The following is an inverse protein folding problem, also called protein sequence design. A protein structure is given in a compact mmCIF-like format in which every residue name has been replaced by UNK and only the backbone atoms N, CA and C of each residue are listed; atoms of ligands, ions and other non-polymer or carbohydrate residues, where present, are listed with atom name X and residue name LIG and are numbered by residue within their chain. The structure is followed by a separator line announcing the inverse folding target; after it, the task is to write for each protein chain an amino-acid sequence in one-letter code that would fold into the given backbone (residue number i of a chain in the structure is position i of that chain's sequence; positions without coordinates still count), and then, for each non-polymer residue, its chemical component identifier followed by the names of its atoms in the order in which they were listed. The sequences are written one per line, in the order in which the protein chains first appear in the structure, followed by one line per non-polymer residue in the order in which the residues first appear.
data_IF_430440253910
#
_entry.id   IF_430440253910
#
_cell.length_a   1.000
_cell.length_b   1.000
_cell.length_c   1.000
_cell.angle_alpha   90.00
_cell.angle_beta   90.00
_cell.angle_gamma   90.00
#
_symmetry.space_group_name_H-M   'P 1'
#
loop_
_entity.id
_entity.type
_entity.pdbx_description
1 polymer ?
#
# COMPACT_ATOMS: atom_id res chain seq x y z
N UNK A 1 10.42 26.05 76.93
CA UNK A 1 11.85 26.83 76.59
C UNK A 1 12.12 26.49 74.89
N UNK A 2 11.58 26.77 74.34
CA UNK A 2 11.88 27.34 72.72
C UNK A 2 12.79 25.78 72.01
N UNK A 3 12.44 25.53 70.71
CA UNK A 3 12.85 24.40 69.50
C UNK A 3 14.73 24.54 69.62
N UNK A 4 14.78 23.94 68.88
CA UNK A 4 16.46 24.03 68.36
C UNK A 4 15.48 22.91 66.91
N UNK A 5 15.61 23.43 66.35
CA UNK A 5 15.51 22.93 64.33
C UNK A 5 16.36 22.12 63.89
N UNK A 6 15.79 20.60 64.03
CA UNK A 6 16.55 19.78 62.72
C UNK A 6 16.59 20.09 61.52
N UNK A 7 18.11 20.84 61.11
CA UNK A 7 18.18 20.40 59.30
C UNK A 7 18.15 19.49 58.53
N UNK A 8 17.06 18.90 58.03
CA UNK A 8 16.95 17.84 57.60
C UNK A 8 17.96 18.45 55.77
N UNK A 9 18.84 17.00 56.11
CA UNK A 9 19.55 16.99 54.59
C UNK A 9 18.84 16.49 53.37
N UNK A 10 19.23 17.70 52.74
CA UNK A 10 18.76 17.61 51.12
C UNK A 10 19.70 17.79 50.21
N UNK A 11 20.58 16.33 50.76
CA UNK A 11 21.98 15.40 49.93
C UNK A 11 21.32 14.25 48.91
N UNK A 12 20.27 13.32 49.95
CA UNK A 12 20.21 12.25 49.78
C UNK A 12 19.22 11.53 48.19
N UNK A 13 18.06 12.89 48.21
CA UNK A 13 17.17 12.77 47.12
C UNK A 13 17.76 13.39 45.52
N UNK A 14 18.77 13.90 46.05
CA UNK A 14 19.21 14.78 44.59
C UNK A 14 20.34 13.83 44.02
N UNK A 15 21.08 12.78 45.04
CA UNK A 15 22.28 11.74 44.71
C UNK A 15 21.28 10.55 44.14
N UNK A 16 20.33 10.44 44.58
CA UNK A 16 19.46 9.35 43.75
C UNK A 16 18.48 9.35 42.84
N UNK A 17 18.43 10.68 42.29
CA UNK A 17 17.99 11.07 41.10
C UNK A 17 18.95 11.30 40.18
N UNK A 18 19.84 11.38 40.61
CA UNK A 18 21.27 11.60 39.10
C UNK A 18 21.84 10.04 39.09
N UNK A 19 21.66 9.31 40.14
CA UNK A 19 22.12 7.71 39.87
C UNK A 19 20.87 6.99 39.27
N UNK A 20 19.71 7.47 39.19
CA UNK A 20 18.73 6.69 38.50
C UNK A 20 19.02 7.60 37.00
N UNK A 21 19.61 8.42 36.54
CA UNK A 21 19.61 9.21 34.97
C UNK A 21 20.65 8.40 34.69
N UNK A 22 21.75 8.20 35.12
CA UNK A 22 23.31 7.65 34.93
C UNK A 22 22.89 5.96 34.58
N UNK A 23 21.87 5.60 35.29
CA UNK A 23 21.36 4.39 35.33
C UNK A 23 20.80 4.61 33.60
N UNK A 24 20.25 5.13 33.38
CA UNK A 24 18.93 5.00 32.12
C UNK A 24 20.52 5.71 30.86
N UNK A 25 20.93 6.60 31.26
CA UNK A 25 22.07 6.94 30.40
C UNK A 25 23.15 5.57 29.57
N UNK A 26 23.15 4.78 30.89
CA UNK A 26 23.93 3.54 30.75
C UNK A 26 23.65 2.87 30.19
N UNK A 27 22.00 2.42 30.04
CA UNK A 27 21.38 1.58 29.73
C UNK A 27 21.61 1.65 28.46
N UNK A 28 20.83 2.63 27.60
CA UNK A 28 21.69 3.44 26.36
C UNK A 28 22.40 3.38 25.81
N UNK A 29 23.21 3.18 26.70
CA UNK A 29 24.45 3.27 25.54
C UNK A 29 24.92 1.56 25.43
N UNK A 30 24.64 0.69 26.43
CA UNK A 30 24.75 -0.69 26.38
C UNK A 30 23.81 -1.08 25.47
N UNK A 31 22.67 -0.49 25.30
CA UNK A 31 21.52 -0.92 24.26
C UNK A 31 22.17 -0.78 23.05
N UNK A 32 23.05 0.12 23.00
CA UNK A 32 23.48 1.08 21.44
C UNK A 32 24.29 0.01 21.07
N UNK A 33 25.74 0.07 22.17
CA UNK A 33 26.53 -1.09 21.95
C UNK A 33 26.53 -2.01 21.45
N UNK A 34 25.77 -3.46 22.24
CA UNK A 34 25.04 -4.40 22.03
C UNK A 34 24.55 -4.58 20.94
N UNK A 35 24.01 -3.72 19.88
CA UNK A 35 23.40 -3.38 18.53
C UNK A 35 24.55 -3.59 17.75
N UNK A 36 25.84 -2.35 18.00
CA UNK A 36 27.06 -2.45 17.56
C UNK A 36 27.65 -3.77 17.18
N UNK A 37 27.74 -4.64 18.26
CA UNK A 37 28.46 -5.41 18.32
C UNK A 37 27.44 -7.27 17.46
N UNK A 38 26.26 -6.63 17.58
CA UNK A 38 25.60 -7.53 16.34
C UNK A 38 25.91 -7.30 15.21
N UNK A 39 25.59 -8.78 14.19
CA UNK A 39 25.62 -8.35 13.20
C UNK A 39 24.34 -7.21 12.60
N UNK A 40 25.03 -5.98 12.05
CA UNK A 40 24.32 -5.13 11.42
C UNK A 40 22.84 -5.72 11.11
N UNK A 41 23.14 -6.49 9.89
CA UNK A 41 21.76 -7.47 9.58
C UNK A 41 20.94 -7.72 10.06
N UNK A 42 20.88 -8.18 11.30
CA UNK A 42 19.88 -8.95 12.14
C UNK A 42 19.27 -7.87 12.81
N UNK A 43 19.69 -6.79 12.97
CA UNK A 43 18.85 -5.17 13.43
C UNK A 43 18.04 -4.76 12.63
N UNK A 44 18.17 -4.79 11.09
CA UNK A 44 18.11 -3.86 10.59
C UNK A 44 16.42 -4.44 10.01
N UNK A 45 15.31 -3.88 9.39
CA UNK A 45 14.20 -4.58 8.86
C UNK A 45 14.25 -5.52 7.24
N UNK A 46 13.83 -6.38 7.38
CA UNK A 46 13.99 -7.19 5.79
C UNK A 46 14.36 -6.50 4.64
N UNK A 47 14.99 -6.99 3.73
CA UNK A 47 15.16 -6.18 2.53
C UNK A 47 14.11 -5.94 1.74
N UNK A 48 12.55 -7.57 2.46
CA UNK A 48 11.57 -6.83 1.30
C UNK A 48 10.81 -7.41 2.41
N UNK A 49 9.69 -6.92 2.17
CA UNK A 49 8.14 -7.50 2.66
C UNK A 49 7.35 -7.74 2.12
N UNK A 50 6.92 -9.43 2.10
CA UNK A 50 5.41 -9.86 1.60
C UNK A 50 4.22 -9.26 1.95
N UNK A 51 3.63 -8.34 1.01
CA UNK A 51 2.25 -7.88 0.89
C UNK A 51 1.23 -9.03 0.23
N UNK A 52 0.87 -9.19 -0.64
CA UNK A 52 0.22 -9.91 -1.14
C UNK A 52 0.56 -11.15 -1.98
N UNK A 53 0.60 -12.26 -2.31
CA UNK A 53 1.09 -13.40 -2.75
C UNK A 53 -0.32 -14.34 -3.76
N UNK A 54 -0.32 -14.19 -4.72
CA UNK A 54 -1.66 -14.91 -5.93
C UNK A 54 -1.11 -16.27 -5.72
N UNK A 55 -1.06 -16.96 -4.92
CA UNK A 55 -0.44 -18.38 -4.52
C UNK A 55 -1.52 -19.66 -4.35
N UNK A 56 -2.76 -18.80 -3.95
CA UNK A 56 -3.66 -19.84 -3.23
C UNK A 56 -5.34 -19.00 -3.45
N UNK A 57 -6.41 -19.61 -3.61
CA UNK A 57 -7.96 -19.27 -3.45
C UNK A 57 -7.88 -18.54 -2.21
N UNK A 58 -7.39 -18.67 -1.26
CA UNK A 58 -7.49 -17.64 0.12
C UNK A 58 -7.10 -16.46 0.22
N UNK A 59 -6.10 -16.09 -0.63
CA UNK A 59 -5.15 -15.18 -0.79
C UNK A 59 -6.96 -14.02 -1.77
N UNK A 60 -7.58 -14.30 -2.57
CA UNK A 60 -8.86 -13.96 -2.96
C UNK A 60 -9.53 -13.17 -2.17
N UNK A 61 -10.04 -14.24 -1.23
CA UNK A 61 -11.14 -13.53 -0.02
C UNK A 61 -10.67 -12.23 0.57
N UNK A 62 -9.28 -12.19 0.32
CA UNK A 62 -8.71 -10.45 0.79
C UNK A 62 -8.85 -9.51 -0.39
N UNK A 63 -9.88 -9.64 -1.32
CA UNK A 63 -10.22 -9.23 -2.40
C UNK A 63 -11.33 -9.04 -2.89
N UNK A 64 -12.02 -7.37 -2.84
CA UNK A 64 -13.39 -7.44 -3.65
C UNK A 64 -13.25 -6.84 -5.07
N UNK A 65 -13.84 -7.22 -6.29
CA UNK A 65 -13.94 -6.55 -7.69
C UNK A 65 -14.77 -5.49 -7.43
N UNK A 66 -14.58 -4.38 -7.93
CA UNK A 66 -15.66 -3.33 -8.37
C UNK A 66 -15.57 -2.96 -10.28
N UNK A 67 -16.30 -2.36 -10.49
CA UNK A 67 -16.54 -1.81 -12.00
C UNK A 67 -17.37 -0.94 -12.38
N UNK A 68 -17.26 0.08 -13.17
CA UNK A 68 -18.49 0.71 -13.30
C UNK A 68 -20.20 0.58 -13.55
N UNK A 69 -19.99 -1.18 -13.54
CA UNK A 69 -21.25 -1.64 -13.16
C UNK A 69 -22.26 -1.15 -12.36
N UNK A 70 -21.94 -1.20 -10.84
CA UNK A 70 -22.01 -0.14 -9.83
C UNK A 70 -22.86 1.12 -10.32
N UNK A 71 -22.87 1.49 -11.60
CA UNK A 71 -23.17 2.84 -11.52
C UNK A 71 -23.85 2.76 -12.97
N UNK A 72 -24.11 1.51 -13.18
CA UNK A 72 -24.94 1.19 -14.66
C UNK A 72 -24.02 1.11 -15.76
N UNK A 73 -22.80 1.23 -16.18
CA UNK A 73 -21.88 0.68 -17.03
C UNK A 73 -21.86 -0.50 -17.27
N UNK A 74 -21.51 -1.15 -17.91
CA UNK A 74 -21.23 -2.69 -18.22
C UNK A 74 -19.76 -3.17 -18.51
N UNK A 75 -18.82 -2.79 -17.87
CA UNK A 75 -17.68 -3.64 -17.46
C UNK A 75 -17.74 -4.63 -16.48
N UNK A 76 -16.55 -5.97 -16.75
CA UNK A 76 -16.99 -6.74 -16.26
C UNK A 76 -15.35 -7.19 -15.73
N UNK A 77 -15.63 -7.64 -14.28
CA UNK A 77 -13.92 -8.48 -14.00
C UNK A 77 -14.52 -9.90 -12.78
N UNK A 78 -12.98 -10.23 -13.38
CA UNK A 78 -13.01 -11.79 -12.46
C UNK A 78 -11.71 -11.50 -12.22
N UNK A 79 -11.72 -12.71 -10.76
CA UNK A 79 -10.16 -12.72 -10.31
C UNK A 79 -10.33 -14.04 -10.25
N UNK A 80 -9.44 -14.90 -10.26
CA UNK A 80 -8.76 -16.66 -10.16
C UNK A 80 -7.77 -16.82 -9.86
N UNK A 81 -7.40 -17.87 -9.37
CA UNK A 81 -6.39 -18.66 -9.18
C UNK A 81 -5.82 -19.11 -10.37
N UNK A 82 -4.58 -19.69 -10.81
CA UNK A 82 -4.62 -20.61 -12.14
C UNK A 82 -3.10 -21.72 -11.63
N UNK A 83 -2.85 -22.48 -12.17
CA UNK A 83 -1.98 -23.47 -11.95
C UNK A 83 -1.07 -23.86 -13.66
N UNK A 84 -0.23 -23.56 -13.69
CA UNK A 84 0.68 -23.83 -14.75
C UNK A 84 1.10 -25.31 -14.59
N UNK A 85 1.55 -25.45 -15.88
CA UNK A 85 2.18 -26.54 -16.13
C UNK A 85 2.87 -27.27 -15.23
N UNK A 86 3.76 -26.35 -15.19
CA UNK A 86 4.82 -26.74 -14.19
C UNK A 86 4.91 -26.51 -12.06
N UNK A 87 3.22 -26.38 -12.10
CA UNK A 87 2.59 -26.46 -10.97
C UNK A 87 2.63 -24.67 -9.84
N UNK A 88 3.38 -24.15 -10.82
CA UNK A 88 3.39 -22.85 -10.15
C UNK A 88 2.17 -21.76 -10.84
N UNK A 89 1.69 -21.32 -8.78
CA UNK A 89 0.07 -21.10 -9.25
C UNK A 89 0.44 -19.29 -9.29
N UNK A 90 -0.59 -18.82 -9.70
CA UNK A 90 -0.76 -17.18 -10.06
C UNK A 90 -2.09 -16.73 -9.89
N UNK A 91 -2.60 -15.66 -9.74
CA UNK A 91 -4.14 -15.06 -9.84
C UNK A 91 -4.11 -14.35 -11.19
N UNK A 92 -4.87 -14.38 -11.49
CA UNK A 92 -5.68 -13.65 -13.25
C UNK A 92 -6.71 -12.95 -12.89
N UNK A 93 -6.07 -11.17 -12.46
CA UNK A 93 -7.44 -10.46 -13.25
C UNK A 93 -7.65 -9.70 -14.47
N UNK A 94 -8.76 -10.33 -14.91
CA UNK A 94 -9.64 -10.57 -16.01
C UNK A 94 -10.90 -10.06 -16.24
N UNK A 95 -10.98 -9.52 -17.47
CA UNK A 95 -12.65 -8.93 -17.85
C UNK A 95 -12.26 -8.59 -18.97
N UNK A 96 -13.60 -7.29 -19.84
CA UNK A 96 -13.88 -7.02 -20.51
C UNK A 96 -14.39 -5.36 -19.80
N UNK A 97 -13.82 -4.18 -20.59
CA UNK A 97 -14.57 -3.21 -20.71
C UNK A 97 -15.19 -2.56 -21.80
N UNK A 98 -16.49 -1.84 -21.14
CA UNK A 98 -17.43 -1.67 -22.00
C UNK A 98 -17.53 0.20 -21.99
N UNK A 99 -17.49 0.77 -23.02
CA UNK A 99 -17.94 2.28 -22.93
C UNK A 99 -19.49 2.47 -22.98
N UNK A 100 -20.16 1.35 -23.13
CA UNK A 100 -21.80 1.34 -22.95
C UNK A 100 -21.94 1.68 -21.39
N UNK A 101 -23.38 2.10 -21.42
CA UNK A 101 -24.32 2.37 -20.49
C UNK A 101 -25.45 1.73 -19.98
N UNK A 102 -26.26 1.07 -18.97
CA UNK A 102 -27.70 0.71 -19.50
C UNK A 102 -28.42 1.74 -19.40
N UNK A 103 -29.51 1.45 -20.42
CA UNK A 103 -30.27 2.17 -20.52
C UNK A 103 -31.74 2.62 -19.34
N UNK A 104 -31.78 3.47 -19.04
CA UNK A 104 -32.96 3.87 -17.99
C UNK A 104 -31.69 4.01 -16.50
N UNK A 105 -30.23 3.98 -16.31
CA UNK A 105 -29.43 3.87 -14.99
C UNK A 105 -30.21 5.08 -14.91
N UNK A 106 -30.01 5.09 -13.48
CA UNK A 106 -30.39 6.57 -12.24
C UNK A 106 -28.95 7.06 -12.43
N UNK A 107 -27.82 6.81 -12.34
CA UNK A 107 -27.22 7.35 -12.40
C UNK A 107 -26.68 8.15 -13.70
N UNK A 108 -26.21 9.23 -14.21
CA UNK A 108 -25.60 9.91 -14.65
C UNK A 108 -24.39 9.85 -14.87
N UNK A 109 -23.16 8.83 -14.93
CA UNK A 109 -22.11 8.44 -15.32
C UNK A 109 -21.20 9.27 -16.59
N UNK A 110 -20.77 9.80 -16.53
CA UNK A 110 -19.70 10.81 -17.55
C UNK A 110 -18.35 9.67 -17.72
N UNK A 111 -17.96 9.07 -17.02
CA UNK A 111 -16.89 7.94 -17.42
C UNK A 111 -17.43 6.70 -17.23
N UNK A 112 -17.62 5.56 -18.48
CA UNK A 112 -17.80 4.35 -18.25
C UNK A 112 -16.50 3.55 -18.79
N UNK A 113 -16.31 2.23 -18.76
CA UNK A 113 -15.06 1.47 -19.10
C UNK A 113 -13.99 2.01 -17.99
N UNK A 114 -14.51 1.14 -16.97
CA UNK A 114 -13.01 0.70 -15.58
C UNK A 114 -13.49 -0.31 -14.74
N UNK A 115 -12.44 -1.03 -14.60
CA UNK A 115 -12.42 -2.53 -13.53
C UNK A 115 -11.62 -2.49 -12.64
N UNK A 116 -11.38 -2.28 -11.40
CA UNK A 116 -10.60 -3.19 -10.48
C UNK A 116 -10.68 -3.98 -9.25
N UNK A 117 -9.78 -4.19 -8.45
CA UNK A 117 -9.55 -4.82 -7.40
C UNK A 117 -9.53 -4.06 -6.82
N UNK A 118 -10.09 -4.55 -5.28
CA UNK A 118 -9.14 -3.97 -4.17
C UNK A 118 -8.94 -4.26 -3.20
N UNK A 119 -8.61 -5.02 -2.14
CA UNK A 119 -7.82 -5.61 -1.10
C UNK A 119 -9.04 -4.79 0.39
N UNK A 120 -9.15 -5.75 1.08
CA UNK A 120 -10.05 -5.70 2.22
C UNK A 120 -8.94 -4.48 2.60
N UNK A 121 -9.55 -3.93 3.84
CA UNK A 121 -8.59 -3.14 4.50
C UNK A 121 -7.60 -4.45 5.70
N UNK A 122 -6.45 -4.25 6.07
CA UNK A 122 -5.89 -5.12 6.77
C UNK A 122 -6.59 -4.75 8.43
N UNK A 123 -6.12 -6.03 9.21
CA UNK A 123 -6.39 -5.92 10.75
C UNK A 123 -5.53 -4.87 11.02
N UNK A 124 -5.87 -3.59 11.34
CA UNK A 124 -4.73 -2.34 11.32
C UNK A 124 -4.24 -2.04 10.48
N UNK A 125 -2.84 -1.71 10.85
CA UNK A 125 -2.41 -1.30 9.29
C UNK A 125 -0.75 -2.03 8.89
N UNK A 126 -0.57 -1.61 7.56
CA UNK A 126 1.00 -2.56 7.53
C UNK A 126 1.77 -1.17 7.79
N UNK A 127 2.62 -1.65 8.58
CA UNK A 127 4.09 -0.63 8.60
C UNK A 127 4.75 -0.45 7.03
N UNK A 128 5.12 0.50 6.49
CA UNK A 128 6.11 -0.06 5.33
C UNK A 128 7.18 1.12 5.26
N UNK A 129 7.15 1.77 6.61
CA UNK A 129 8.04 3.02 7.08
C UNK A 129 9.62 2.58 6.70
N UNK A 130 9.94 1.59 6.84
CA UNK A 130 11.09 1.12 6.37
C UNK A 130 11.62 0.08 5.28
N UNK A 131 11.33 0.72 4.03
CA UNK A 131 10.52 0.49 2.59
C UNK A 131 10.41 1.85 1.82
N UNK A 132 10.84 1.56 0.86
CA UNK A 132 11.03 2.72 -0.18
C UNK A 132 10.26 2.74 -1.73
N UNK A 133 9.75 0.95 -1.81
CA UNK A 133 9.27 1.00 -2.97
C UNK A 133 8.33 -0.59 -3.36
N UNK A 134 7.29 -0.09 -3.59
CA UNK A 134 6.04 -1.16 -4.22
C UNK A 134 6.55 -1.91 -5.44
N UNK A 135 6.94 -3.31 -4.74
CA UNK A 135 7.16 -4.24 -6.37
C UNK A 135 6.81 -5.23 -6.40
N UNK A 136 6.05 -5.79 -7.74
CA UNK A 136 5.23 -5.85 -7.94
C UNK A 136 5.29 -6.81 -9.05
N UNK A 137 5.41 -8.68 -9.08
CA UNK A 137 5.52 -9.16 -9.89
C UNK A 137 4.44 -9.93 -11.02
N UNK A 138 4.32 -9.43 -12.46
CA UNK A 138 3.34 -9.76 -13.33
C UNK A 138 3.37 -9.78 -14.89
N UNK A 139 2.60 -10.58 -15.19
CA UNK A 139 2.72 -10.57 -16.82
C UNK A 139 1.01 -9.58 -17.51
N UNK A 140 1.39 -8.47 -18.06
CA UNK A 140 0.65 -8.15 -18.31
C UNK A 140 -0.01 -8.70 -19.87
N UNK A 141 -1.04 -7.66 -20.32
CA UNK A 141 -1.67 -7.50 -22.06
C UNK A 141 -1.32 -6.04 -22.51
N UNK A 142 -0.58 -5.67 -22.03
CA UNK A 142 0.11 -4.13 -22.91
C UNK A 142 -1.32 -3.06 -22.69
N UNK A 143 -1.78 -3.25 -21.46
CA UNK A 143 -2.48 -2.06 -21.04
C UNK A 143 -2.12 -1.44 -20.02
N UNK A 144 -2.20 -0.56 -19.57
CA UNK A 144 -2.02 0.24 -18.51
C UNK A 144 -2.49 -0.11 -17.20
N UNK A 145 -2.48 0.05 -16.28
CA UNK A 145 -2.92 -0.37 -15.12
C UNK A 145 -3.16 1.01 -13.85
N UNK A 146 -3.78 0.69 -13.32
CA UNK A 146 -3.21 1.63 -11.76
C UNK A 146 -3.27 1.27 -10.67
N UNK A 147 -2.10 1.25 -10.11
CA UNK A 147 -1.73 1.07 -8.66
C UNK A 147 -2.33 1.84 -7.59
N UNK A 148 -3.02 1.57 -6.74
CA UNK A 148 -3.43 2.64 -5.80
C UNK A 148 -2.82 1.75 -4.29
N UNK A 149 -2.44 2.91 -3.43
CA UNK A 149 -2.25 2.81 -2.16
C UNK A 149 -3.04 3.67 -1.23
N UNK A 150 -3.76 2.84 -0.26
CA UNK A 150 -4.62 3.88 0.81
C UNK A 150 -4.26 3.80 2.22
N UNK A 151 -4.00 4.76 2.68
CA UNK A 151 -3.71 5.42 4.08
C UNK A 151 -4.55 6.01 5.03
N UNK A 152 -4.27 5.90 6.38
CA UNK A 152 -5.10 6.46 7.39
C UNK A 152 -5.57 7.96 6.55
N UNK A 153 -6.17 8.89 6.67
CA UNK A 153 -6.70 10.01 6.77
C UNK A 153 -6.43 11.03 7.71
N UNK A 154 -5.43 11.36 7.67
CA UNK A 154 -5.03 12.80 9.51
C UNK A 154 -5.35 14.04 8.90
N UNK A 155 -5.74 14.00 7.61
CA UNK A 155 -5.82 15.51 7.08
C UNK A 155 -7.23 16.24 7.04
N UNK A 156 -8.20 15.53 6.77
CA UNK A 156 -9.40 15.94 7.01
C UNK A 156 -10.22 15.92 8.05
N UNK A 157 -11.27 17.27 7.52
CA UNK A 157 -11.98 17.35 9.52
C UNK A 157 -12.86 16.03 9.67
N UNK A 158 -12.93 15.91 10.84
CA UNK A 158 -13.57 14.67 11.79
C UNK A 158 -15.11 15.02 10.79
N UNK A 159 -14.98 13.39 10.27
CA UNK A 159 -16.48 13.34 9.60
C UNK A 159 -16.23 13.15 8.57
N UNK A 160 -15.06 12.81 7.21
CA UNK A 160 -14.51 12.92 6.19
C UNK A 160 -14.07 11.23 6.54
N UNK A 161 -15.16 9.77 6.01
CA UNK A 161 -14.47 8.55 6.19
C UNK A 161 -13.52 8.06 5.60
N UNK A 162 -13.98 8.78 3.95
CA UNK A 162 -12.56 8.45 3.00
C UNK A 162 -10.87 8.16 2.91
N UNK A 163 -10.04 6.99 2.86
CA UNK A 163 -9.28 7.34 2.82
C UNK A 163 -8.33 8.15 1.90
N UNK A 164 -6.74 8.16 2.38
CA UNK A 164 -6.25 8.87 1.35
C UNK A 164 -5.87 7.55 0.36
N UNK A 165 -5.58 8.32 -0.68
CA UNK A 165 -5.49 7.46 -2.20
C UNK A 165 -4.01 7.75 -2.58
N UNK A 166 -3.59 7.22 -3.04
CA UNK A 166 -2.26 7.40 -3.60
C UNK A 166 -1.72 6.60 -5.33
N UNK A 167 -1.82 7.20 -6.23
CA UNK A 167 -1.80 6.53 -7.41
C UNK A 167 -0.49 6.43 -8.08
N UNK A 168 -0.26 5.17 -8.66
CA UNK A 168 0.95 5.57 -9.88
C UNK A 168 0.55 4.96 -10.66
N UNK A 169 1.09 4.67 -12.09
CA UNK A 169 0.88 3.51 -13.36
C UNK A 169 1.54 2.95 -13.46
N UNK A 170 1.16 1.20 -14.37
CA UNK A 170 1.48 -0.01 -13.89
C UNK A 170 1.70 -0.12 -15.53
N UNK A 171 2.66 -0.17 -16.39
CA UNK A 171 2.59 -0.17 -17.76
C UNK A 171 3.77 -1.80 -17.62
N UNK A 172 3.38 -2.60 -18.51
CA UNK A 172 4.36 -4.01 -18.70
C UNK A 172 4.32 -4.15 -19.97
N UNK A 173 4.94 -4.74 -20.95
CA UNK A 173 4.77 -5.57 -22.17
C UNK A 173 3.85 -6.46 -22.09
N UNK A 174 3.32 -6.46 -23.41
CA UNK A 174 2.53 -8.12 -23.53
C UNK A 174 3.26 -9.38 -22.90
N UNK A 175 2.74 -10.85 -22.96
CA UNK A 175 3.47 -11.65 -23.01
C UNK A 175 4.57 -12.22 -22.31
N UNK A 176 5.29 -11.53 -21.60
CA UNK A 176 6.22 -11.86 -20.63
C UNK A 176 6.01 -11.17 -18.65
N UNK A 177 6.40 -12.30 -18.09
CA UNK A 177 6.73 -11.77 -16.73
C UNK A 177 7.53 -10.72 -16.22
N UNK A 178 7.37 -9.43 -15.96
CA UNK A 178 7.75 -8.40 -14.96
C UNK A 178 7.72 -8.03 -13.95
N UNK A 179 9.15 -7.78 -13.31
CA UNK A 179 8.96 -6.87 -12.09
C UNK A 179 8.70 -5.97 -11.98
N UNK A 180 7.88 -4.75 -11.99
CA UNK A 180 7.75 -3.85 -11.71
C UNK A 180 7.76 -3.40 -9.98
N UNK A 181 8.89 -2.27 -10.37
CA UNK A 181 9.52 -1.17 -8.59
C UNK A 181 9.12 -0.18 -8.59
N UNK A 182 8.04 0.22 -7.55
CA UNK A 182 7.71 2.12 -8.12
C UNK A 182 8.16 2.52 -6.51
N UNK A 183 8.92 3.36 -6.55
CA UNK A 183 9.07 4.42 -5.18
C UNK A 183 7.57 4.69 -4.55
N UNK A 184 7.67 4.65 -3.43
CA UNK A 184 6.49 5.53 -2.64
C UNK A 184 6.72 6.98 -3.42
N UNK A 185 7.58 7.49 -3.39
CA UNK A 185 7.73 8.71 -3.58
C UNK A 185 7.14 9.26 -5.11
N UNK A 186 7.13 8.02 -5.90
CA UNK A 186 6.07 8.10 -7.11
C UNK A 186 4.42 8.10 -7.00
N UNK A 187 4.29 7.90 -6.61
CA UNK A 187 2.61 7.79 -6.23
C UNK A 187 2.27 9.26 -5.88
N UNK A 188 0.93 9.60 -6.53
CA UNK A 188 0.28 11.04 -6.54
C UNK A 188 -0.66 10.72 -5.52
N UNK A 189 -0.84 11.86 -4.75
CA UNK A 189 -2.17 11.88 -3.81
C UNK A 189 -3.03 12.48 -4.89
N UNK A 190 -4.38 11.50 -4.98
CA UNK A 190 -5.54 11.38 -5.50
C UNK A 190 -6.81 11.85 -4.65
N UNK A 191 -7.46 12.68 -5.52
CA UNK A 191 -9.22 13.05 -4.52
C UNK A 191 -9.98 12.80 -5.29
N UNK A 192 -11.41 11.74 -5.66
CA UNK A 192 -12.24 11.35 -6.45
C UNK A 192 -11.29 11.36 -7.75
N UNK A 193 -10.40 10.56 -8.09
CA UNK A 193 -10.19 10.49 -9.24
C UNK A 193 -8.71 11.60 -9.98
N UNK A 194 -8.85 12.31 -9.62
CA UNK A 194 -8.08 14.07 -9.68
C UNK A 194 -6.95 13.34 -9.01
N UNK A 195 -6.09 14.08 -9.65
CA UNK A 195 -4.47 14.75 -8.60
C UNK A 195 -4.28 15.59 -8.02
N UNK A 196 -4.48 15.50 -6.58
CA UNK A 196 -4.08 16.71 -5.44
C UNK A 196 -3.00 17.75 -5.91
N UNK A 197 -2.96 19.05 -6.64
CA UNK A 197 -1.69 19.33 -6.48
C UNK A 197 -1.50 20.32 -5.01
N UNK A 198 -1.34 19.30 -4.24
CA UNK A 198 -0.73 19.59 -2.54
C UNK A 198 0.20 18.58 -2.67
N UNK A 199 0.94 19.70 -1.78
CA UNK A 199 2.19 19.09 -0.82
C UNK A 199 1.75 17.95 0.09
N UNK A 200 1.15 17.00 -0.47
CA UNK A 200 0.89 16.31 1.04
C UNK A 200 1.65 14.88 1.16
N UNK A 201 2.23 14.44 2.22
CA UNK A 201 3.51 13.54 1.91
C UNK A 201 2.58 12.07 2.44
N UNK A 202 3.08 10.91 1.68
CA UNK A 202 2.19 9.54 2.04
C UNK A 202 2.62 9.18 3.53
N UNK A 203 1.78 8.97 4.14
CA UNK A 203 2.10 8.17 5.60
C UNK A 203 2.35 6.33 5.24
N UNK A 204 3.72 5.88 5.17
CA UNK A 204 3.66 4.89 5.00
C UNK A 204 3.72 3.64 6.25
N UNK A 205 3.93 4.34 7.56
CA UNK A 205 3.63 3.42 8.44
C UNK A 205 2.27 3.31 8.51
N UNK A 206 0.77 4.06 8.04
CA UNK A 206 -0.11 3.56 8.17
C UNK A 206 -0.86 3.16 6.72
N UNK A 207 -0.72 1.95 6.10
CA UNK A 207 -1.26 1.45 4.65
C UNK A 207 -2.33 1.13 5.43
N UNK A 208 -3.64 1.28 5.01
CA UNK A 208 -4.53 0.20 5.38
C UNK A 208 -5.30 -0.82 4.00
N UNK A 209 -4.62 -0.50 2.62
CA UNK A 209 -4.85 -1.28 1.48
C UNK A 209 -4.17 -1.00 0.41
N UNK A 210 -4.54 -1.89 -0.70
CA UNK A 210 -4.15 -1.51 -1.62
C UNK A 210 -4.91 -1.76 -2.96
N UNK A 211 -5.04 -1.39 -4.03
CA UNK A 211 -6.20 -1.85 -5.41
C UNK A 211 -5.08 -1.86 -6.63
N UNK A 212 -5.94 -2.96 -8.18
CA UNK A 212 -4.95 -1.97 -9.04
C UNK A 212 -6.00 -2.30 -9.67
N UNK A 213 -6.75 -1.22 -11.00
CA UNK A 213 -7.64 -0.91 -11.74
C UNK A 213 -6.74 -0.85 -13.10
N UNK A 214 -8.21 -0.54 -14.11
CA UNK A 214 -8.01 -0.66 -15.60
C UNK A 214 -8.86 0.41 -15.82
N UNK A 215 -8.46 1.13 -16.90
CA UNK A 215 -9.76 2.20 -17.52
C UNK A 215 -9.56 1.96 -18.90
N UNK A 216 -10.53 2.29 -20.25
CA UNK A 216 -10.16 1.85 -21.25
C UNK A 216 -9.89 3.24 -22.06
N UNK A 217 -9.65 4.66 -21.50
CA UNK A 217 -9.40 5.77 -22.03
C UNK A 217 -8.07 6.07 -21.42
N UNK A 218 -7.54 5.08 -20.51
CA UNK A 218 -6.37 6.27 -19.59
C UNK A 218 -5.36 5.02 -20.30
N UNK A 219 -4.14 5.56 -20.09
CA UNK A 219 -2.56 4.69 -20.13
C UNK A 219 -1.40 5.90 -20.23
N UNK A 220 -0.07 5.04 -20.75
CA UNK A 220 0.57 6.05 -21.03
C UNK A 220 0.69 5.41 -22.50
N UNK A 221 2.05 6.39 -22.95
CA UNK A 221 1.95 6.31 -24.70
C UNK A 221 2.19 5.11 -25.22
N UNK A 222 1.53 3.97 -26.08
CA UNK A 222 2.30 3.06 -26.23
C UNK A 222 0.98 1.57 -25.46
N UNK A 223 1.16 2.00 -24.96
CA UNK A 223 -0.50 0.94 -23.99
C UNK A 223 -1.53 1.30 -24.96
N UNK A 224 -1.98 -0.18 -24.79
CA UNK A 224 -3.24 -0.43 -25.44
C UNK A 224 -4.18 0.31 -24.63
N UNK A 225 -5.28 0.80 -25.23
CA UNK A 225 -6.44 1.61 -24.53
C UNK A 225 -7.58 1.03 -25.34
N UNK A 226 -8.71 1.85 -25.29
CA UNK A 226 -10.13 1.26 -25.70
C UNK A 226 -10.65 0.39 -24.99
N UNK A 227 -11.86 -0.40 -25.54
CA UNK A 227 -13.09 -0.89 -24.75
C UNK A 227 -12.48 -2.50 -25.26
N UNK A 228 -13.31 -3.14 -24.52
CA UNK A 228 -12.98 -5.08 -25.33
C UNK A 228 -12.01 -5.75 -23.43
N UNK A 229 -11.65 -7.12 -23.96
CA UNK A 229 -10.73 -7.23 -22.85
C UNK A 229 -9.45 -7.07 -22.20
N UNK A 230 -9.47 -7.00 -21.28
CA UNK A 230 -8.15 -6.77 -19.96
C UNK A 230 -8.04 -7.72 -19.23
N UNK A 231 -6.70 -8.16 -19.24
CA UNK A 231 -5.98 -9.64 -18.39
C UNK A 231 -4.52 -9.21 -17.84
N UNK A 232 -4.21 -9.71 -16.63
CA UNK A 232 -3.09 -9.37 -16.05
C UNK A 232 -3.04 -10.50 -14.82
N UNK A 233 -1.38 -11.35 -15.06
CA UNK A 233 -1.58 -12.17 -14.50
C UNK A 233 -0.74 -11.83 -13.39
N UNK A 234 -0.81 -11.96 -11.97
CA UNK A 234 -0.51 -11.33 -10.53
C UNK A 234 0.57 -13.07 -9.57
N UNK A 235 1.96 -12.76 -9.23
CA UNK A 235 2.09 -13.60 -8.58
C UNK A 235 2.23 -12.97 -7.28
N UNK A 236 2.97 -11.81 -7.45
CA UNK A 236 3.36 -11.22 -5.89
C UNK A 236 3.32 -9.54 -5.86
N UNK A 237 2.56 -9.04 -4.46
CA UNK A 237 3.01 -7.99 -4.31
C UNK A 237 4.18 -7.86 -3.00
N UNK A 238 5.16 -6.99 -3.17
CA UNK A 238 5.81 -6.52 -2.00
C UNK A 238 6.40 -5.44 -1.51
N UNK A 239 6.83 -5.19 -0.64
CA UNK A 239 7.58 -3.59 -0.16
C UNK A 239 9.26 -4.47 -0.01
N UNK A 240 10.13 -3.17 -0.98
CA UNK A 240 11.54 -3.51 -1.08
C UNK A 240 12.18 -2.41 -0.63
N UNK A 241 13.47 -2.14 0.25
CA UNK A 241 14.31 -1.85 0.53
C UNK A 241 15.19 -1.88 -0.48
N UNK A 242 15.17 -0.06 -1.64
CA UNK A 242 16.15 -0.29 -2.90
C UNK A 242 17.26 0.58 -2.29
N UNK A 243 17.13 1.53 -1.34
CA UNK A 243 18.09 2.49 -1.04
C UNK A 243 18.94 2.15 0.24
#
# INVERSE_FOLDING_TARGET
MVEAVATVGGGGDREREMSRLRRLIQASVDATKKVISGNLDDLMPPPERPIFSFNSKQELSKWHLYSDSEFGGLSSASLQITESENGATSGIFSGNLSLDVSEGSKWNITRSGFCGMRSKKFDGFIDLDSYDTIAMKLKGDGRCYISTIYTENWVNSPGQMEDNSWQAFVYVPEGNWYITKIPLARYLPTWRGNVIDAQIEMNPSRVLGMSLSVNAEGGVPGARSGPGDFRVELDWIKAMRTE
#
